data_IF_030622107680
#
_entry.id   IF_030622107680
#
_cell.length_a   1.000
_cell.length_b   1.000
_cell.length_c   1.000
_cell.angle_alpha   90.00
_cell.angle_beta   90.00
_cell.angle_gamma   90.00
#
_symmetry.space_group_name_H-M   'P 1'
#
loop_
_entity.id
_entity.type
_entity.pdbx_description
1 polymer ?
#
# COMPACT_ATOMS: atom_id res chain seq x y z
N UNK A 1 19.96 -12.10 -26.49
CA UNK A 1 19.77 -10.95 -26.95
C UNK A 1 18.99 -10.39 -25.52
N UNK A 2 20.12 -8.87 -25.53
CA UNK A 2 18.89 -8.12 -24.44
C UNK A 2 17.87 -7.64 -25.19
N UNK A 3 16.69 -7.43 -24.65
CA UNK A 3 15.59 -6.97 -24.93
C UNK A 3 15.54 -5.41 -25.13
N UNK A 4 14.91 -4.69 -25.71
CA UNK A 4 14.85 -3.49 -26.33
C UNK A 4 13.88 -2.62 -25.09
N UNK A 5 13.86 -1.95 -24.60
CA UNK A 5 12.80 -1.39 -23.59
C UNK A 5 11.19 -1.30 -24.38
N UNK A 6 10.72 -1.39 -25.87
CA UNK A 6 9.81 -1.00 -26.13
C UNK A 6 9.50 -2.62 -26.09
N UNK A 7 9.90 -3.97 -26.38
CA UNK A 7 9.45 -5.04 -26.68
C UNK A 7 9.53 -5.75 -25.30
N UNK A 8 10.38 -4.96 -23.88
CA UNK A 8 10.18 -5.31 -22.65
C UNK A 8 9.00 -4.85 -22.04
N UNK A 9 8.81 -3.69 -22.25
CA UNK A 9 7.91 -3.15 -21.74
C UNK A 9 6.33 -3.59 -22.27
N UNK A 10 5.93 -4.16 -23.18
CA UNK A 10 4.83 -5.03 -23.78
C UNK A 10 4.05 -5.82 -23.36
N UNK A 11 5.54 -6.79 -22.89
CA UNK A 11 4.99 -7.89 -21.83
C UNK A 11 4.99 -7.12 -20.14
N UNK A 12 5.57 -6.36 -20.23
CA UNK A 12 5.34 -5.19 -18.43
C UNK A 12 4.52 -5.29 -18.31
N UNK A 13 3.48 -4.30 -19.29
CA UNK A 13 2.36 -4.04 -19.59
C UNK A 13 0.98 -4.65 -19.28
N UNK A 14 1.25 -5.90 -20.28
CA UNK A 14 -0.16 -7.32 -20.18
C UNK A 14 0.30 -7.88 -18.09
N UNK A 15 0.84 -7.84 -17.54
CA UNK A 15 1.16 -8.15 -16.05
C UNK A 15 0.61 -7.11 -15.30
N UNK A 16 1.09 -6.27 -15.59
CA UNK A 16 0.94 -5.13 -14.59
C UNK A 16 -0.75 -4.59 -14.59
N UNK A 17 -0.99 -4.53 -16.00
CA UNK A 17 -2.60 -4.26 -15.92
C UNK A 17 -3.46 -5.21 -15.53
N UNK A 18 -3.14 -6.90 -15.34
CA UNK A 18 -3.72 -7.99 -14.67
C UNK A 18 -3.68 -7.23 -13.30
N UNK A 19 -2.32 -7.26 -12.85
CA UNK A 19 -1.72 -6.70 -11.29
C UNK A 19 -2.96 -6.00 -10.26
N UNK A 20 -3.23 -4.27 -11.25
CA UNK A 20 -3.76 -3.38 -11.59
C UNK A 20 -5.07 -3.92 -10.83
N UNK A 21 -5.87 -4.55 -12.17
CA UNK A 21 -7.11 -5.46 -12.16
C UNK A 21 -7.51 -5.88 -10.48
N UNK A 22 -6.53 -7.19 -10.54
CA UNK A 22 -6.50 -7.47 -9.71
C UNK A 22 -6.83 -7.32 -8.11
N UNK A 23 -6.06 -6.50 -7.57
CA UNK A 23 -5.99 -5.49 -6.65
C UNK A 23 -6.64 -4.54 -6.43
N UNK A 24 -7.33 -3.83 -7.62
CA UNK A 24 -8.33 -2.94 -7.20
C UNK A 24 -9.88 -3.63 -7.52
N UNK A 25 -9.94 -4.41 -8.01
CA UNK A 25 -11.23 -5.55 -7.81
C UNK A 25 -11.13 -6.09 -5.91
N UNK A 26 -10.47 -6.53 -6.23
CA UNK A 26 -10.02 -7.07 -4.45
C UNK A 26 -10.64 -6.17 -3.64
N UNK A 27 -10.33 -4.72 -3.70
CA UNK A 27 -10.25 -3.84 -2.54
C UNK A 27 -11.94 -2.98 -2.57
N UNK A 28 -11.96 -2.63 -4.19
CA UNK A 28 -13.24 -2.77 -4.52
C UNK A 28 -14.40 -3.70 -4.12
N UNK A 29 -14.04 -4.38 -3.89
CA UNK A 29 -15.28 -5.79 -3.94
C UNK A 29 -15.11 -6.11 -2.28
N UNK A 30 -14.45 -5.89 -1.25
CA UNK A 30 -14.02 -5.59 0.12
C UNK A 30 -14.83 -4.47 0.38
N UNK A 31 -14.84 -2.95 -0.16
CA UNK A 31 -15.85 -2.35 0.23
C UNK A 31 -16.99 -2.19 -0.04
N UNK A 32 -17.70 -2.96 -1.27
CA UNK A 32 -18.90 -3.41 -1.80
C UNK A 32 -19.57 -4.58 -0.84
N UNK A 33 -18.91 -5.45 -0.34
CA UNK A 33 -19.30 -6.26 0.64
C UNK A 33 -20.13 -5.96 1.75
N UNK A 34 -18.73 -4.95 2.46
CA UNK A 34 -19.11 -4.48 3.57
C UNK A 34 -19.97 -2.81 3.76
N UNK A 35 -20.08 -2.30 2.61
CA UNK A 35 -21.61 -1.24 2.29
C UNK A 35 -22.59 -2.10 2.47
N UNK A 36 -23.07 -3.70 2.18
CA UNK A 36 -24.40 -4.51 2.25
C UNK A 36 -24.52 -4.35 0.83
N UNK A 37 -23.47 -3.99 -0.54
CA UNK A 37 -24.22 -4.20 -1.85
C UNK A 37 -24.63 -2.88 -1.78
N UNK A 38 -24.69 -1.93 -1.58
CA UNK A 38 -24.74 -0.64 -1.69
C UNK A 38 -23.67 0.07 -1.74
N UNK A 39 -24.18 1.51 -2.82
CA UNK A 39 -23.42 2.55 -3.27
C UNK A 39 -23.69 4.18 -3.07
N UNK A 40 -23.79 4.39 -1.77
CA UNK A 40 -24.74 5.93 -1.41
C UNK A 40 -23.01 7.02 -2.26
N UNK A 41 -23.99 8.29 -2.42
CA UNK A 41 -23.30 9.12 -3.14
C UNK A 41 -21.55 9.58 -1.94
N UNK A 42 -22.27 9.23 -0.79
CA UNK A 42 -21.02 10.22 0.42
C UNK A 42 -19.73 9.07 0.59
N UNK A 43 -19.99 8.00 -0.46
CA UNK A 43 -18.66 6.69 -0.85
C UNK A 43 -17.77 7.22 -2.00
N UNK A 44 -18.35 8.07 -2.93
CA UNK A 44 -17.70 8.16 -4.05
C UNK A 44 -16.33 8.53 -3.69
N UNK A 45 -16.19 9.47 -2.49
CA UNK A 45 -14.54 10.05 -1.88
C UNK A 45 -14.21 8.74 -1.66
N UNK A 46 -14.47 7.61 -0.71
CA UNK A 46 -13.85 6.43 -0.04
C UNK A 46 -13.31 6.00 -1.62
N UNK A 47 -14.81 5.36 -2.50
CA UNK A 47 -14.11 4.19 -3.99
C UNK A 47 -12.82 4.99 -4.45
N UNK A 48 -12.98 5.85 -4.56
CA UNK A 48 -11.92 6.64 -5.55
C UNK A 48 -10.48 7.15 -4.76
N UNK A 49 -10.65 7.31 -3.21
CA UNK A 49 -9.71 7.20 -2.02
C UNK A 49 -8.72 6.08 -2.52
N UNK A 50 -10.07 4.87 -2.35
CA UNK A 50 -9.05 3.37 -2.72
C UNK A 50 -8.24 3.12 -3.96
N UNK A 51 -8.88 3.35 -4.91
CA UNK A 51 -8.02 3.69 -6.20
C UNK A 51 -6.84 4.26 -6.32
N UNK A 52 -7.08 5.87 -6.05
CA UNK A 52 -5.42 6.88 -6.29
C UNK A 52 -4.47 5.86 -5.00
N UNK A 53 -5.06 5.17 -4.07
CA UNK A 53 -3.66 4.89 -2.88
C UNK A 53 -3.48 3.20 -3.71
N UNK A 54 -3.95 3.05 -4.84
CA UNK A 54 -3.95 1.43 -5.25
C UNK A 54 -2.40 2.46 -6.19
N UNK A 55 -2.80 3.26 -7.03
CA UNK A 55 -2.17 3.72 -7.79
C UNK A 55 -0.51 4.48 -6.39
N UNK A 56 -0.76 4.71 -5.57
CA UNK A 56 0.06 5.31 -5.24
C UNK A 56 1.20 4.01 -4.80
N UNK A 57 0.83 2.71 -4.40
CA UNK A 57 1.43 1.51 -4.29
C UNK A 57 2.13 1.39 -5.35
N UNK A 58 2.04 1.57 -6.30
CA UNK A 58 2.52 1.34 -7.84
C UNK A 58 3.97 1.92 -8.17
N UNK A 59 3.53 3.41 -7.84
CA UNK A 59 4.23 4.19 -8.29
C UNK A 59 5.49 4.61 -7.60
N UNK A 60 5.18 4.32 -5.76
CA UNK A 60 6.02 4.59 -4.93
C UNK A 60 7.60 3.74 -4.85
N UNK A 61 7.57 2.80 -5.54
CA UNK A 61 8.56 2.09 -5.59
C UNK A 61 9.52 1.54 -6.97
N UNK A 62 8.53 2.36 -7.65
CA UNK A 62 8.55 2.04 -9.31
C UNK A 62 9.85 3.18 -9.85
N UNK A 63 10.05 3.96 -9.42
CA UNK A 63 11.32 4.57 -9.52
C UNK A 63 12.82 3.28 -9.54
N UNK A 64 12.81 3.26 -8.42
CA UNK A 64 13.90 2.06 -7.51
C UNK A 64 13.97 0.75 -8.60
N UNK A 65 13.12 0.57 -8.81
CA UNK A 65 12.92 -0.68 -9.91
C UNK A 65 13.34 -0.76 -10.99
N UNK A 66 13.40 0.33 -11.69
CA UNK A 66 13.61 1.20 -12.88
C UNK A 66 15.27 1.21 -12.69
N UNK A 67 15.47 1.80 -11.53
CA UNK A 67 16.92 1.77 -11.45
C UNK A 67 17.89 0.74 -11.21
N UNK A 68 17.82 -0.12 -10.59
CA UNK A 68 18.14 -1.88 -10.51
C UNK A 68 18.52 -2.26 -12.00
N UNK A 69 17.14 -2.03 -13.06
CA UNK A 69 17.07 -2.73 -14.02
C UNK A 69 18.03 -1.95 -15.22
N UNK A 70 18.15 -0.79 -15.15
CA UNK A 70 18.99 0.31 -15.77
C UNK A 70 20.37 -0.38 -15.59
N UNK A 71 21.01 -0.58 -14.07
CA UNK A 71 21.94 -0.65 -13.80
C UNK A 71 22.68 -2.07 -14.05
N UNK A 72 22.03 -2.90 -13.80
CA UNK A 72 21.86 -4.02 -14.43
C UNK A 72 22.56 -4.49 -15.82
N UNK A 73 21.81 -3.11 -16.45
CA UNK A 73 21.77 -3.62 -18.28
C UNK A 73 21.27 -4.61 -18.84
N UNK A 74 20.00 -5.18 -17.89
CA UNK A 74 19.52 -6.21 -18.38
C UNK A 74 18.27 -5.77 -19.59
N UNK A 75 18.27 -4.58 -19.91
CA UNK A 75 17.16 -3.34 -20.87
C UNK A 75 17.97 -2.98 -21.54
N UNK A 76 17.55 -3.00 -23.35
CA UNK A 76 18.29 -1.84 -23.83
C UNK A 76 17.69 -0.25 -23.29
N UNK A 77 18.17 0.89 -23.06
CA UNK A 77 17.63 2.00 -22.90
C UNK A 77 17.70 3.06 -23.42
N UNK A 78 18.56 2.79 -25.38
CA UNK A 78 19.11 3.52 -26.41
C UNK A 78 17.62 4.30 -26.76
N UNK A 79 16.38 3.99 -26.65
CA UNK A 79 15.27 4.47 -27.44
C UNK A 79 15.34 5.95 -26.08
N UNK A 80 15.62 6.12 -24.74
CA UNK A 80 15.70 7.48 -24.06
C UNK A 80 16.67 8.23 -24.19
N UNK A 81 17.97 7.84 -25.09
CA UNK A 81 18.99 8.61 -25.23
C UNK A 81 18.44 10.27 -25.79
N UNK A 82 18.88 11.12 -25.24
CA UNK A 82 18.47 12.39 -25.46
C UNK A 82 17.11 12.60 -24.75
N UNK A 83 16.17 12.07 -24.47
CA UNK A 83 14.95 12.52 -24.06
C UNK A 83 15.08 12.94 -22.69
N UNK A 84 14.94 13.99 -22.63
CA UNK A 84 14.69 15.17 -20.57
C UNK A 84 13.49 15.08 -20.46
N UNK A 85 13.19 15.05 -19.07
CA UNK A 85 11.96 15.91 -18.04
C UNK A 85 11.74 17.25 -18.48
N UNK A 86 10.73 17.55 -18.26
CA UNK A 86 10.62 18.86 -18.06
C UNK A 86 10.10 19.52 -16.62
N UNK A 87 10.61 20.25 -15.62
CA UNK A 87 10.25 20.59 -14.28
C UNK A 87 8.87 20.33 -13.94
N UNK A 88 7.90 20.04 -14.64
CA UNK A 88 6.57 20.00 -14.78
C UNK A 88 6.05 18.43 -14.38
N UNK A 89 6.69 18.09 -15.69
CA UNK A 89 7.04 16.19 -15.38
C UNK A 89 7.43 15.87 -14.33
N UNK A 90 8.51 16.20 -13.69
CA UNK A 90 9.10 15.98 -12.25
C UNK A 90 8.09 16.16 -11.55
N UNK A 91 7.55 17.10 -11.18
CA UNK A 91 6.49 17.32 -9.92
C UNK A 91 5.38 16.53 -9.99
N UNK A 92 5.04 16.78 -11.10
CA UNK A 92 3.48 15.53 -11.52
C UNK A 92 3.84 14.09 -11.23
N UNK A 93 4.83 14.14 -11.36
CA UNK A 93 5.05 12.02 -10.93
C UNK A 93 5.97 12.18 -9.68
N UNK A 94 5.87 12.93 -8.66
CA UNK A 94 5.56 12.52 -7.22
C UNK A 94 4.67 11.92 -6.72
N UNK A 95 5.22 10.34 -5.64
CA UNK A 95 4.06 9.79 -5.65
C UNK A 95 3.01 10.89 -5.08
N UNK A 96 3.09 11.17 -4.22
CA UNK A 96 1.84 12.05 -3.09
C UNK A 96 1.18 13.25 -3.92
N UNK A 97 1.82 13.74 -5.11
CA UNK A 97 0.94 14.44 -5.74
C UNK A 97 0.78 14.03 -6.99
N UNK A 98 1.34 12.55 -7.41
CA UNK A 98 0.10 11.83 -8.84
C UNK A 98 -0.60 11.31 -7.89
N UNK A 99 -0.76 10.99 -6.79
CA UNK A 99 -1.80 10.34 -5.94
C UNK A 99 -2.77 11.06 -5.17
N UNK A 100 -2.39 12.20 -5.00
CA UNK A 100 -4.12 13.75 -4.58
C UNK A 100 -4.10 13.87 -5.88
N UNK A 101 -3.70 13.73 -7.30
CA UNK A 101 -4.37 14.38 -8.26
C UNK A 101 -5.22 13.52 -8.99
N UNK A 102 -4.87 11.86 -8.90
CA UNK A 102 -5.44 10.64 -9.23
C UNK A 102 -7.08 10.87 -8.43
N UNK A 103 -6.54 10.77 -6.97
CA UNK A 103 -8.23 11.04 -6.39
C UNK A 103 -8.88 12.02 -6.58
N UNK A 104 -8.49 13.23 -7.19
CA UNK A 104 -9.39 14.56 -7.71
C UNK A 104 -10.12 13.65 -8.89
N UNK A 105 -9.18 13.57 -9.99
CA UNK A 105 -9.97 13.13 -11.46
C UNK A 105 -10.85 11.77 -11.12
N UNK A 106 -10.33 10.73 -9.99
CA UNK A 106 -11.03 9.53 -9.75
C UNK A 106 -12.73 9.73 -9.52
N UNK A 107 -12.52 10.63 -8.58
CA UNK A 107 -13.68 11.42 -7.78
C UNK A 107 -14.72 11.87 -8.84
N UNK A 108 -14.21 13.08 -9.80
CA UNK A 108 -14.79 13.23 -10.51
C UNK A 108 -15.25 12.57 -12.02
N UNK A 109 -14.64 11.53 -12.28
CA UNK A 109 -15.27 10.23 -13.16
C UNK A 109 -16.38 9.51 -12.45
N UNK A 110 -16.15 9.00 -10.68
CA UNK A 110 -16.87 8.17 -10.33
C UNK A 110 -18.26 9.16 -9.92
N UNK A 111 -18.21 10.55 -9.72
CA UNK A 111 -19.15 11.93 -9.41
C UNK A 111 -20.40 11.77 -10.93
N UNK A 112 -19.22 11.82 -11.66
CA UNK A 112 -20.49 11.70 -13.34
C UNK A 112 -20.94 10.42 -13.54
N UNK A 113 -20.37 9.63 -13.36
CA UNK A 113 -20.84 7.98 -13.44
C UNK A 113 -22.30 8.09 -12.50
N UNK A 114 -22.16 8.59 -11.09
CA UNK A 114 -23.18 8.49 -10.14
C UNK A 114 -24.29 9.09 -10.75
N UNK A 115 -24.32 10.30 -11.37
CA UNK A 115 -25.20 11.01 -11.88
C UNK A 115 -26.25 10.78 -13.08
N UNK A 116 -25.22 9.38 -13.81
CA UNK A 116 -25.75 9.40 -15.10
C UNK A 116 -26.51 8.17 -14.73
N UNK A 117 -26.24 7.04 -13.82
CA UNK A 117 -26.82 5.97 -13.79
C UNK A 117 -27.18 5.49 -12.17
N UNK A 118 -28.13 4.15 -12.14
CA UNK A 118 -28.14 4.13 -10.57
C UNK A 118 -26.91 3.13 -9.77
N UNK A 119 -26.78 3.14 -8.84
CA UNK A 119 -25.61 3.48 -7.46
C UNK A 119 -24.85 2.03 -7.86
N UNK A 120 -26.21 0.82 -8.35
CA UNK A 120 -25.05 -0.76 -8.65
C UNK A 120 -24.69 -0.50 -9.75
N UNK A 121 -24.61 0.39 -11.18
CA UNK A 121 -24.59 0.01 -12.32
C UNK A 121 -23.10 1.49 -12.33
N UNK A 122 -23.16 1.98 -11.74
CA UNK A 122 -22.34 3.29 -11.55
C UNK A 122 -20.92 2.31 -10.55
N UNK A 123 -21.45 1.88 -9.78
CA UNK A 123 -20.31 0.94 -8.84
C UNK A 123 -19.68 0.03 -10.08
N UNK A 124 -20.50 -0.84 -10.70
CA UNK A 124 -20.31 -1.46 -11.60
C UNK A 124 -18.58 -0.59 -12.70
N UNK A 125 -19.45 0.18 -13.32
CA UNK A 125 -18.56 0.60 -14.23
C UNK A 125 -17.12 2.01 -13.60
N UNK A 126 -17.58 1.95 -12.00
CA UNK A 126 -15.76 2.38 -11.51
C UNK A 126 -15.26 1.42 -11.10
N UNK A 127 -15.91 0.00 -11.05
CA UNK A 127 -14.47 -1.31 -10.84
C UNK A 127 -13.87 -1.16 -11.93
N UNK A 128 -14.36 -1.51 -13.05
CA UNK A 128 -14.57 -1.68 -14.77
C UNK A 128 -13.52 -0.68 -15.21
N UNK A 129 -13.61 0.87 -14.76
CA UNK A 129 -12.60 1.73 -15.55
C UNK A 129 -11.53 2.29 -14.25
N UNK A 130 -12.07 2.46 -13.37
CA UNK A 130 -11.18 2.81 -12.63
C UNK A 130 -9.55 2.52 -12.72
N UNK A 131 -9.38 0.74 -12.50
CA UNK A 131 -8.25 -0.07 -12.78
C UNK A 131 -7.33 0.63 -14.05
N UNK A 132 -8.22 0.79 -14.92
CA UNK A 132 -7.78 1.26 -16.21
C UNK A 132 -7.19 2.11 -16.43
N UNK A 133 -7.44 3.46 -15.61
CA UNK A 133 -7.65 4.84 -15.36
C UNK A 133 -6.10 4.79 -14.63
N UNK A 134 -5.83 3.91 -13.67
CA UNK A 134 -4.82 3.93 -12.88
C UNK A 134 -3.63 3.43 -13.73
N UNK A 135 -3.94 2.15 -14.44
CA UNK A 135 -2.78 1.75 -15.32
C UNK A 135 -2.48 2.81 -16.72
N UNK A 136 -3.58 3.72 -16.92
CA UNK A 136 -2.76 5.15 -18.21
C UNK A 136 -2.20 5.37 -17.24
N UNK A 137 -2.44 5.99 -16.18
CA UNK A 137 -1.60 7.09 -15.48
C UNK A 137 -0.41 6.20 -15.06
N UNK A 138 -0.21 5.47 -14.47
CA UNK A 138 0.91 4.32 -14.00
C UNK A 138 2.17 4.28 -15.21
N UNK A 139 1.16 4.14 -16.78
CA UNK A 139 2.12 3.93 -17.72
C UNK A 139 2.55 5.13 -18.30
N UNK A 140 1.98 6.61 -17.99
CA UNK A 140 2.60 7.79 -18.43
C UNK A 140 3.26 8.06 -17.25
N UNK A 141 3.21 7.82 -15.80
CA UNK A 141 4.29 8.18 -14.68
C UNK A 141 5.62 7.41 -15.36
N UNK A 142 5.47 5.96 -15.23
CA UNK A 142 6.62 5.48 -15.41
C UNK A 142 7.42 5.64 -16.81
N UNK A 143 7.23 5.85 -17.57
CA UNK A 143 8.22 6.50 -19.18
C UNK A 143 8.95 8.15 -18.77
N UNK A 144 8.40 8.51 -17.44
CA UNK A 144 8.99 9.68 -17.00
C UNK A 144 10.21 8.99 -15.94
N UNK A 145 10.10 8.44 -15.26
CA UNK A 145 10.97 7.37 -14.07
C UNK A 145 11.53 6.96 -15.18
N UNK A 146 11.39 6.11 -15.73
CA UNK A 146 12.82 5.72 -16.87
C UNK A 146 13.41 6.54 -17.18
N UNK A 147 13.28 7.71 -18.19
CA UNK A 147 14.18 9.08 -18.46
C UNK A 147 14.69 9.63 -17.51
N UNK A 148 14.04 9.65 -16.10
CA UNK A 148 14.60 10.34 -14.58
C UNK A 148 16.42 9.17 -14.73
N UNK A 149 15.91 7.76 -14.60
CA UNK A 149 16.78 7.04 -13.89
C UNK A 149 18.18 7.04 -15.37
N UNK A 150 17.48 6.49 -16.70
CA UNK A 150 18.40 6.75 -17.38
C UNK A 150 19.81 7.60 -17.66
N UNK A 151 19.31 8.78 -17.33
CA UNK A 151 19.56 10.45 -17.81
C UNK A 151 20.57 10.74 -16.55
N UNK A 152 20.14 10.58 -15.05
CA UNK A 152 20.65 10.36 -13.93
C UNK A 152 20.81 9.82 -12.47
N UNK A 153 21.50 9.36 -12.47
CA UNK A 153 21.82 9.15 -11.08
C UNK A 153 21.85 9.81 -9.86
N UNK A 154 19.97 9.86 -9.15
CA UNK A 154 19.88 10.25 -8.45
C UNK A 154 21.16 11.01 -7.15
N UNK A 155 21.57 11.92 -6.98
CA UNK A 155 22.68 12.07 -5.74
C UNK A 155 21.47 12.63 -4.50
N UNK A 156 20.73 12.04 -3.86
CA UNK A 156 20.48 12.83 -2.81
C UNK A 156 19.88 11.73 -1.77
N UNK A 157 20.44 11.36 -0.73
CA UNK A 157 19.71 10.25 0.35
C UNK A 157 18.28 10.79 0.78
N UNK A 158 17.16 10.58 0.26
CA UNK A 158 15.92 10.81 0.50
C UNK A 158 15.02 9.93 1.96
N UNK A 159 16.08 8.50 2.52
CA UNK A 159 15.43 8.05 3.47
C UNK A 159 16.57 7.99 4.65
N UNK A 160 15.81 8.65 5.25
CA UNK A 160 17.15 8.02 6.68
C UNK A 160 17.25 7.22 7.47
N UNK A 161 15.91 6.53 7.82
CA UNK A 161 16.15 5.37 8.84
C UNK A 161 14.83 4.00 7.86
N UNK A 162 14.94 2.94 8.23
CA UNK A 162 14.11 1.88 7.83
C UNK A 162 12.60 1.89 8.40
N UNK A 163 12.98 2.76 9.78
CA UNK A 163 11.87 2.84 11.10
C UNK A 163 10.95 3.78 10.07
N UNK A 164 11.30 4.58 9.92
CA UNK A 164 10.46 5.55 8.74
C UNK A 164 9.99 5.49 7.68
N UNK A 165 10.62 4.52 6.73
CA UNK A 165 10.09 4.16 5.69
C UNK A 165 9.09 3.15 5.97
N UNK A 166 9.21 1.91 6.82
CA UNK A 166 8.09 1.10 7.23
C UNK A 166 6.77 1.92 8.10
N UNK A 167 7.13 2.92 8.93
CA UNK A 167 5.92 3.70 9.44
C UNK A 167 5.02 4.37 8.03
N UNK A 168 5.72 5.18 6.95
CA UNK A 168 4.86 5.73 6.21
C UNK A 168 4.38 4.15 5.46
N UNK A 169 4.94 3.08 5.23
CA UNK A 169 3.69 1.92 4.53
C UNK A 169 2.93 1.53 5.39
N UNK A 170 2.86 1.43 6.63
CA UNK A 170 2.18 0.75 7.84
C UNK A 170 1.10 2.17 7.61
N UNK A 171 1.47 3.28 7.78
CA UNK A 171 0.46 4.35 7.29
C UNK A 171 -0.72 4.40 6.45
N UNK A 172 0.18 4.57 5.18
CA UNK A 172 -0.83 4.21 4.31
C UNK A 172 -1.70 2.79 3.97
N UNK A 173 -1.17 1.81 4.53
CA UNK A 173 -1.32 0.11 4.66
C UNK A 173 -3.19 0.78 5.12
N UNK A 174 -2.88 1.38 6.56
CA UNK A 174 -4.02 1.38 7.38
C UNK A 174 -5.19 2.65 6.96
N UNK A 175 -4.37 3.53 6.39
CA UNK A 175 -5.52 4.54 5.38
C UNK A 175 -6.46 3.61 4.25
N UNK A 176 -5.91 2.56 3.71
CA UNK A 176 -6.42 1.30 2.77
C UNK A 176 -7.56 0.90 3.53
N UNK A 177 -6.95 0.32 4.95
CA UNK A 177 -7.30 -0.77 5.38
C UNK A 177 -8.92 0.01 5.77
N UNK A 178 -9.28 1.30 6.72
CA UNK A 178 -10.07 2.31 7.14
C UNK A 178 -11.00 2.56 5.91
N UNK A 179 -10.27 2.73 4.73
CA UNK A 179 -11.82 3.29 3.46
C UNK A 179 -12.34 1.99 3.01
N UNK A 180 -11.62 0.91 3.64
CA UNK A 180 -12.23 -0.20 2.90
C UNK A 180 -13.34 -1.00 4.10
N UNK A 181 -12.94 -1.07 5.83
CA UNK A 181 -13.95 -1.02 6.40
C UNK A 181 -15.12 0.18 6.72
N UNK A 182 -14.61 1.82 6.56
CA UNK A 182 -15.87 2.31 6.84
C UNK A 182 -17.19 1.95 6.69
N UNK A 183 -17.30 1.18 5.61
CA UNK A 183 -19.06 0.96 5.34
C UNK A 183 -19.54 -0.04 6.22
N UNK A 184 -18.90 -0.61 6.97
CA UNK A 184 -19.18 -1.47 8.43
C UNK A 184 -20.14 -0.36 9.39
N UNK A 185 -19.55 0.79 9.40
CA UNK A 185 -20.41 1.21 9.97
C UNK A 185 -21.95 1.56 10.40
N UNK A 186 -22.57 1.07 9.11
CA UNK A 186 -24.18 0.93 9.12
C UNK A 186 -24.84 -0.37 9.34
N UNK A 187 -23.78 -0.97 9.81
CA UNK A 187 -24.57 -2.70 9.52
C UNK A 187 -25.05 -2.63 11.37
N UNK A 188 -25.69 -3.49 11.48
CA UNK A 188 -26.44 -3.86 12.87
C UNK A 188 -25.54 -4.42 13.81
N UNK A 189 -24.44 -4.82 13.64
CA UNK A 189 -23.66 -5.57 14.30
C UNK A 189 -22.49 -4.66 14.70
N UNK A 190 -22.58 -3.37 14.54
CA UNK A 190 -21.68 -2.25 15.10
C UNK A 190 -22.24 -0.68 15.06
N UNK A 191 -23.78 -1.01 14.58
CA UNK A 191 -24.72 -0.21 15.13
C UNK A 191 -24.99 -0.29 16.57
N UNK A 192 -23.86 0.48 17.57
CA UNK A 192 -24.25 0.18 18.68
C UNK A 192 -24.30 1.79 18.91
N UNK A 193 -25.69 1.87 19.58
CA UNK A 193 -26.05 3.27 20.58
C UNK A 193 -25.85 3.20 22.04
N UNK A 194 -24.55 3.54 21.97
CA UNK A 194 -23.73 3.38 23.21
C UNK A 194 -23.52 2.10 23.71
N UNK A 195 -24.25 1.08 23.56
CA UNK A 195 -23.65 -0.27 24.01
C UNK A 195 -22.20 -1.02 23.29
N UNK A 196 -21.45 -0.36 23.61
CA UNK A 196 -20.13 -0.92 23.22
C UNK A 196 -19.20 -2.15 23.65
N UNK A 197 -20.25 -2.58 25.21
CA UNK A 197 -19.53 -4.03 25.67
C UNK A 197 -20.39 -5.02 25.05
N UNK A 198 -20.76 -5.22 23.96
CA UNK A 198 -22.04 -6.24 24.05
C UNK A 198 -20.69 -7.71 23.18
N UNK A 199 -21.11 -9.01 23.72
CA UNK A 199 -20.10 -10.21 23.29
C UNK A 199 -20.58 -10.24 21.82
N UNK A 200 -21.57 -9.86 21.03
CA UNK A 200 -21.80 -10.02 19.79
C UNK A 200 -20.49 -8.84 19.19
N UNK A 201 -19.98 -7.93 19.71
CA UNK A 201 -19.69 -6.52 19.39
C UNK A 201 -17.70 -6.89 19.22
N UNK A 202 -17.52 -7.30 20.36
CA UNK A 202 -16.26 -7.93 21.04
C UNK A 202 -15.66 -9.09 20.10
N UNK A 203 -16.64 -9.86 19.42
CA UNK A 203 -16.40 -11.01 18.64
C UNK A 203 -16.28 -10.29 17.40
N UNK A 204 -17.23 -9.89 16.94
CA UNK A 204 -17.03 -9.12 15.70
C UNK A 204 -15.61 -8.42 15.58
N UNK A 205 -15.81 -7.65 16.44
CA UNK A 205 -14.69 -6.33 15.94
C UNK A 205 -12.95 -7.77 16.16
N UNK A 206 -13.07 -8.48 16.83
CA UNK A 206 -12.11 -9.40 16.56
C UNK A 206 -11.80 -10.21 15.51
N UNK A 207 -12.70 -10.59 14.49
CA UNK A 207 -12.83 -11.37 13.79
C UNK A 207 -12.59 -10.18 13.03
N UNK A 208 -12.81 -8.66 12.58
CA UNK A 208 -12.29 -7.81 11.94
C UNK A 208 -11.26 -7.50 11.63
N UNK A 209 -10.33 -7.05 13.43
CA UNK A 209 -8.94 -7.11 13.60
C UNK A 209 -8.13 -8.49 12.72
N UNK A 210 -8.55 -9.54 13.07
CA UNK A 210 -8.11 -11.18 12.60
C UNK A 210 -7.68 -11.10 10.95
N UNK A 211 -9.08 -10.34 10.27
CA UNK A 211 -9.31 -10.48 8.73
C UNK A 211 -8.48 -9.12 8.24
N UNK A 212 -8.15 -7.79 8.97
CA UNK A 212 -7.77 -6.78 8.34
C UNK A 212 -6.04 -7.49 8.26
N UNK A 213 -5.58 -7.56 9.79
CA UNK A 213 -4.74 -8.08 9.51
C UNK A 213 -3.91 -9.06 8.94
N UNK A 214 -4.70 -10.67 8.82
CA UNK A 214 -4.36 -11.49 7.31
C UNK A 214 -4.61 -10.76 6.39
N UNK A 215 -4.86 -10.06 5.66
CA UNK A 215 -4.65 -9.21 4.42
C UNK A 215 -3.46 -8.61 4.55
N UNK A 216 -3.21 -7.74 5.56
CA UNK A 216 -1.71 -6.77 5.67
C UNK A 216 -0.81 -7.74 5.46
N UNK A 217 -0.72 -9.02 6.22
CA UNK A 217 0.58 -9.86 6.07
C UNK A 217 0.31 -10.52 5.00
N UNK A 218 -0.58 -11.08 4.38
CA UNK A 218 -0.54 -11.70 2.64
C UNK A 218 -0.20 -10.73 1.63
N UNK A 219 -0.12 -9.36 2.00
CA UNK A 219 0.24 -8.16 0.83
C UNK A 219 1.88 -8.43 1.32
N UNK A 220 2.10 -8.13 2.74
CA UNK A 220 3.32 -8.32 3.10
C UNK A 220 4.50 -9.46 2.88
N UNK A 221 3.94 -10.47 2.11
CA UNK A 221 4.89 -11.59 1.60
C UNK A 221 5.44 -11.03 0.01
N UNK A 222 5.06 -10.15 -0.49
CA UNK A 222 5.79 -9.40 -1.86
C UNK A 222 7.38 -8.65 -1.09
N UNK A 223 8.27 -9.60 -1.73
CA UNK A 223 9.78 -9.13 -0.95
C UNK A 223 9.85 -7.66 -1.92
N UNK A 224 10.68 -6.86 -0.96
CA UNK A 224 11.18 -5.20 -1.44
C UNK A 224 12.31 -5.49 -1.95
N UNK A 225 13.14 -6.31 -1.98
CA UNK A 225 14.64 -6.47 -2.01
C UNK A 225 15.31 -5.81 -3.40
N UNK A 226 14.41 -6.06 -4.45
CA UNK A 226 15.02 -5.12 -5.77
C UNK A 226 14.80 -3.66 -5.60
N UNK A 227 13.39 -3.24 -4.89
CA UNK A 227 13.28 -1.71 -4.77
C UNK A 227 14.05 -1.51 -3.77
N UNK A 228 15.03 -1.87 -2.68
CA UNK A 228 16.02 -1.49 -1.82
C UNK A 228 17.49 -1.41 -2.82
N UNK A 229 17.48 -2.62 -3.57
CA UNK A 229 18.87 -2.47 -4.46
C UNK A 229 18.89 -1.81 -5.31
N UNK A 230 17.80 -1.13 -5.78
CA UNK A 230 16.88 0.14 -6.54
C UNK A 230 17.30 1.37 -6.05
N UNK A 231 16.99 1.95 -4.81
CA UNK A 231 17.27 2.40 -3.86
C UNK A 231 18.61 2.87 -3.61
N UNK A 232 19.77 1.64 -3.22
CA UNK A 232 20.86 1.73 -3.17
C UNK A 232 21.80 2.28 -4.27
N UNK A 233 21.78 2.01 -5.39
CA UNK A 233 21.79 2.28 -6.52
C UNK A 233 21.80 3.95 -7.25
N UNK A 234 20.45 4.75 -6.47
CA UNK A 234 20.06 5.86 -6.45
C UNK A 234 20.76 6.62 -5.58
N UNK A 235 21.47 6.17 -4.70
CA UNK A 235 22.02 6.81 -3.22
C UNK A 235 21.08 7.45 -2.58
N UNK A 236 19.64 6.83 -2.24
CA UNK A 236 18.44 7.84 -1.91
C UNK A 236 18.67 6.85 -0.12
N UNK A 237 19.34 5.73 -0.32
CA UNK A 237 19.27 5.10 1.04
C UNK A 237 20.95 4.91 0.79
N UNK A 238 21.26 5.09 2.49
CA UNK A 238 22.51 4.47 2.91
C UNK A 238 22.79 3.16 3.70
N UNK A 239 24.02 2.49 3.59
CA UNK A 239 24.05 1.28 4.08
C UNK A 239 23.73 0.76 6.01
N UNK A 240 23.89 2.55 6.39
CA UNK A 240 23.52 2.32 7.59
C UNK A 240 21.95 2.40 7.57
N UNK A 241 20.91 2.62 6.91
CA UNK A 241 19.23 2.76 6.89
C UNK A 241 18.98 1.77 7.67
N UNK A 242 18.94 0.51 7.75
CA UNK A 242 18.56 -0.09 8.88
C UNK A 242 19.45 -0.56 10.22
N UNK A 243 19.40 -0.03 11.04
CA UNK A 243 19.47 -0.69 12.69
C UNK A 243 19.30 -1.88 12.65
N UNK A 244 20.14 -2.72 14.04
CA UNK A 244 19.55 -3.81 14.64
C UNK A 244 18.00 -3.98 15.47
N UNK A 245 17.21 -5.18 14.93
CA UNK A 245 16.26 -5.55 15.39
C UNK A 245 15.81 -5.77 16.77
N UNK A 246 15.35 -4.77 17.08
CA UNK A 246 14.66 -4.66 18.78
C UNK A 246 14.05 -6.10 18.76
N UNK A 247 13.30 -6.87 18.62
CA UNK A 247 12.78 -7.66 19.08
C UNK A 247 13.35 -9.26 17.94
N UNK A 248 14.27 -9.12 17.44
CA UNK A 248 14.85 -10.48 16.48
C UNK A 248 14.43 -12.14 17.43
N UNK A 249 14.63 -12.03 18.15
CA UNK A 249 14.17 -13.54 19.32
C UNK A 249 13.13 -14.10 19.43
N UNK A 250 11.65 -12.49 19.41
CA UNK A 250 10.86 -12.80 19.20
C UNK A 250 10.38 -13.47 17.44
N UNK A 251 10.41 -12.97 16.58
CA UNK A 251 10.85 -12.94 15.07
C UNK A 251 11.48 -14.12 14.61
N UNK A 252 11.70 -14.89 15.62
CA UNK A 252 12.90 -16.15 15.36
C UNK A 252 11.93 -17.13 15.48
N UNK A 253 10.49 -16.68 16.68
CA UNK A 253 9.06 -17.95 17.06
C UNK A 253 8.92 -18.34 15.83
N UNK A 254 8.12 -19.76 15.32
CA UNK A 254 7.21 -19.92 14.35
C UNK A 254 6.36 -19.14 14.58
N UNK A 255 5.00 -18.34 13.05
CA UNK A 255 4.37 -17.30 12.90
C UNK A 255 2.76 -18.07 14.07
N UNK A 256 2.66 -19.15 13.88
CA UNK A 256 1.21 -19.54 14.31
C UNK A 256 1.31 -19.38 16.20
N UNK A 257 2.54 -19.23 16.75
CA UNK A 257 3.02 -19.05 18.11
C UNK A 257 2.56 -17.75 18.77
N UNK A 258 3.15 -16.78 17.71
CA UNK A 258 3.12 -15.23 17.36
C UNK A 258 1.89 -14.48 17.50
N UNK A 259 0.98 -15.74 16.35
CA UNK A 259 -0.16 -14.87 15.94
C UNK A 259 -1.00 -15.43 17.79
N UNK A 260 -0.78 -16.73 17.87
CA UNK A 260 -1.88 -16.86 19.08
C UNK A 260 -1.29 -16.20 20.40
N UNK A 261 -0.38 -15.70 20.29
CA UNK A 261 -0.09 -14.51 21.52
C UNK A 261 -1.05 -13.27 21.04
N UNK A 262 -0.26 -12.84 19.89
CA UNK A 262 -1.45 -11.63 19.55
C UNK A 262 -2.75 -11.68 19.75
N UNK A 263 -3.71 -13.28 19.45
CA UNK A 263 -4.81 -13.05 19.60
C UNK A 263 -5.26 -12.86 20.81
N UNK A 264 -4.87 -13.41 21.91
CA UNK A 264 -5.17 -13.56 23.75
C UNK A 264 -4.66 -11.82 23.72
N UNK A 265 -3.71 -11.37 23.68
CA UNK A 265 -3.45 -10.05 23.49
C UNK A 265 -4.64 -8.79 23.02
N UNK A 266 -4.86 -9.07 21.66
CA UNK A 266 -6.52 -8.75 21.28
C UNK A 266 -7.21 -8.91 21.80
N UNK A 267 -7.77 -9.66 22.17
CA UNK A 267 -9.43 -9.95 23.00
C UNK A 267 -9.09 -9.19 24.46
N UNK A 268 -7.96 -9.14 25.00
CA UNK A 268 -8.25 -8.76 26.39
C UNK A 268 -7.73 -7.02 26.20
N UNK A 269 -7.05 -6.54 25.05
CA UNK A 269 -7.59 -5.10 24.56
C UNK A 269 -8.76 -4.53 24.57
N UNK A 270 -9.47 -5.19 23.58
CA UNK A 270 -10.55 -5.24 22.84
C UNK A 270 -11.44 -5.23 24.37
N UNK A 271 -11.80 -6.25 25.18
CA UNK A 271 -12.27 -5.82 26.21
C UNK A 271 -12.05 -4.80 27.17
N UNK A 272 -11.03 -4.41 27.07
CA UNK A 272 -10.48 -3.23 27.51
C UNK A 272 -11.24 -1.95 27.37
N UNK A 273 -10.65 -1.78 26.33
CA UNK A 273 -11.45 -0.66 25.14
C UNK A 273 -12.68 -0.33 25.53
N UNK A 274 -13.50 -1.60 25.48
CA UNK A 274 -15.03 -1.91 25.21
C UNK A 274 -15.30 -1.38 26.58
N UNK A 275 -14.83 -1.64 27.40
CA UNK A 275 -15.19 -1.69 29.41
C UNK A 275 -15.08 -0.11 29.80
N UNK A 276 -13.76 0.31 29.13
CA UNK A 276 -13.61 2.34 29.19
C UNK A 276 -14.42 2.89 28.73
N UNK A 277 -14.66 2.64 27.38
CA UNK A 277 -15.88 3.15 26.51
C UNK A 277 -17.05 3.25 26.98
N UNK A 278 -17.56 2.22 27.19
CA UNK A 278 -19.09 2.01 27.97
C UNK A 278 -19.10 2.89 29.46
N UNK A 279 -17.84 3.16 30.32
CA UNK A 279 -17.73 3.50 31.44
C UNK A 279 -17.90 5.08 31.43
N UNK A 280 -17.60 5.39 29.99
CA UNK A 280 -17.06 7.11 29.80
C UNK A 280 -18.38 7.54 28.70
N UNK A 281 -19.62 6.62 28.77
CA UNK A 281 -20.25 6.83 27.83
C UNK A 281 -19.71 7.53 26.45
N UNK A 282 -18.75 6.87 25.80
CA UNK A 282 -17.90 7.74 24.96
C UNK A 282 -18.56 7.15 23.67
N UNK A 283 -19.17 8.49 23.11
CA UNK A 283 -20.03 8.81 21.68
C UNK A 283 -18.57 8.68 20.64
N UNK A 284 -17.85 7.69 20.11
CA UNK A 284 -16.38 7.74 19.17
C UNK A 284 -17.46 7.66 17.86
N UNK A 285 -16.46 7.96 16.99
CA UNK A 285 -16.58 7.16 15.06
C UNK A 285 -16.24 5.88 15.22
N UNK A 286 -17.06 4.71 14.57
CA UNK A 286 -16.46 3.61 13.95
C UNK A 286 -15.45 3.52 13.69
N UNK A 287 -14.82 4.22 13.02
CA UNK A 287 -12.87 4.15 12.36
C UNK A 287 -12.23 4.51 13.54
N UNK A 288 -12.33 5.45 14.23
CA UNK A 288 -11.62 5.48 15.42
C UNK A 288 -11.93 4.69 16.34
N UNK A 289 -12.90 4.37 16.63
CA UNK A 289 -12.88 2.97 17.65
C UNK A 289 -12.33 1.62 17.61
N UNK A 290 -12.60 1.30 15.96
CA UNK A 290 -11.56 0.52 15.08
C UNK A 290 -10.35 0.06 15.20
N UNK A 291 -9.71 1.62 15.02
CA UNK A 291 -8.09 1.92 15.20
C UNK A 291 -7.49 1.85 16.48
N UNK A 292 -8.32 2.10 17.49
CA UNK A 292 -8.14 1.57 19.13
C UNK A 292 -8.36 0.22 19.11
N UNK A 293 -8.73 0.02 18.91
CA UNK A 293 -9.26 -1.78 19.30
C UNK A 293 -7.73 -2.34 17.92
N UNK A 294 -7.47 -1.92 16.70
CA UNK A 294 -6.71 -2.51 16.23
C UNK A 294 -5.13 -2.71 16.70
N UNK A 295 -4.64 -1.66 17.88
CA UNK A 295 -3.39 -0.80 18.39
C UNK A 295 -2.70 -2.28 18.24
N UNK A 296 -3.36 -3.42 18.91
CA UNK A 296 -2.33 -4.22 19.02
C UNK A 296 -1.67 -5.38 18.16
N UNK A 297 -2.83 -5.73 16.84
CA UNK A 297 -2.25 -5.73 15.78
C UNK A 297 -1.30 -4.79 14.53
N UNK A 298 -1.72 -3.69 14.70
CA UNK A 298 -0.96 -2.43 13.76
C UNK A 298 0.47 -2.61 14.92
N UNK A 299 0.49 -2.57 15.89
CA UNK A 299 2.09 -2.61 16.24
C UNK A 299 2.61 -4.06 16.23
N UNK A 300 2.42 -5.01 16.48
CA UNK A 300 2.40 -6.37 15.70
C UNK A 300 2.73 -6.11 14.19
N UNK A 301 1.96 -5.60 13.08
CA UNK A 301 2.33 -6.09 11.95
C UNK A 301 3.17 -4.51 11.66
N UNK A 302 3.75 -4.07 12.28
CA UNK A 302 4.89 -2.89 12.31
C UNK A 302 6.20 -3.68 12.57
N UNK A 303 6.35 -3.91 13.58
CA UNK A 303 7.42 -4.94 14.01
C UNK A 303 7.77 -5.83 12.81
N UNK A 304 6.80 -6.52 12.24
CA UNK A 304 6.82 -7.63 11.22
C UNK A 304 7.52 -7.14 10.28
N UNK A 305 6.79 -6.53 9.62
CA UNK A 305 7.77 -5.53 8.32
C UNK A 305 8.70 -5.20 8.39
N UNK A 306 9.13 -4.46 9.57
CA UNK A 306 10.32 -3.87 9.94
C UNK A 306 11.44 -5.09 10.03
N UNK A 307 10.84 -6.11 10.36
CA UNK A 307 11.69 -7.58 10.60
C UNK A 307 12.10 -8.18 9.43
N UNK A 308 11.12 -8.03 8.16
CA UNK A 308 11.05 -8.89 6.96
C UNK A 308 11.64 -8.27 6.05
N UNK A 309 11.48 -6.51 6.05
CA UNK A 309 12.05 -5.46 5.09
C UNK A 309 13.75 -5.15 5.88
N UNK A 310 13.87 -5.26 6.98
CA UNK A 310 15.35 -5.85 7.47
C UNK A 310 16.24 -6.82 6.56
N UNK A 311 15.53 -7.97 6.33
CA UNK A 311 15.88 -8.82 5.88
C UNK A 311 16.22 -8.91 4.29
N UNK A 312 15.36 -8.24 3.82
CA UNK A 312 14.75 -7.91 2.38
C UNK A 312 16.13 -6.82 2.06
N UNK A 313 17.04 -5.90 2.94
CA UNK A 313 17.28 -4.77 3.07
C UNK A 313 18.84 -5.70 2.77
N UNK A 314 19.23 -6.19 4.21
CA UNK A 314 20.64 -6.88 4.36
C UNK A 314 20.95 -8.03 2.81
N UNK A 315 19.78 -8.63 2.20
CA UNK A 315 20.11 -9.25 1.17
C UNK A 315 20.38 -7.90 0.07
N UNK A 316 19.77 -6.89 -0.34
CA UNK A 316 20.24 -5.99 -1.10
C UNK A 316 21.40 -5.23 -0.72
N UNK A 317 21.92 -5.38 -0.01
CA UNK A 317 23.46 -5.02 0.56
C UNK A 317 23.91 -5.82 0.33
N UNK A 318 23.81 -6.97 0.26
CA UNK A 318 25.22 -8.72 -0.17
C UNK A 318 25.15 -8.19 -1.80
N UNK A 319 24.10 -8.20 -2.39
CA UNK A 319 23.40 -8.09 -3.90
C UNK A 319 24.44 -6.83 -4.33
N UNK A 320 24.41 -5.44 -3.80
CA UNK A 320 25.14 -4.26 -3.98
C UNK A 320 26.45 -4.65 -4.06
N UNK A 321 27.04 -5.34 -2.52
CA UNK A 321 28.70 -5.47 -2.66
C UNK A 321 28.90 -6.76 -3.53
N UNK A 322 28.64 -7.73 -3.95
CA UNK A 322 28.60 -8.40 -5.09
C UNK A 322 28.90 -7.48 -6.72
N UNK A 323 27.92 -6.76 -6.94
CA UNK A 323 27.90 -6.01 -8.12
C UNK A 323 28.68 -4.89 -8.20
N UNK A 324 29.46 -4.51 -7.04
CA UNK A 324 30.78 -3.55 -6.71
C UNK A 324 31.88 -4.62 -7.54
N UNK A 325 31.81 -5.16 -6.75
CA UNK A 325 32.92 -6.40 -7.21
C UNK A 325 33.09 -6.72 -8.69
N UNK A 326 32.24 -7.21 -9.52
CA UNK A 326 32.32 -7.44 -10.67
C UNK A 326 32.41 -6.53 -11.15
N UNK A 327 32.09 -4.94 -11.14
CA UNK A 327 32.40 -4.16 -12.56
C UNK A 327 33.88 -3.38 -12.30
N UNK A 328 34.40 -3.44 -10.90
CA UNK A 328 36.14 -3.45 -10.75
C UNK A 328 36.80 -4.44 -11.58
#
# INVERSE_FOLDING_TARGET
MIPDYLTFIRFQDKRNLIYIYAIGLILIGFYWKNAGFTFPSEDIGVVSGILALVLYNFIFDLKAYWAYKCVTKNIDFSWFKKKQNHKIELFLTQPLVAGFLSLIMLSAMSWGLYQLLPSLYALFLISLLGPLVIFLLFRMIRTSYVKQVAISVAKKVKYKSLTRYVLLSVCISTVVNLLTISPLRNSDSFVTEGQWLTFKSIIALLILCGVVLAINLFFLRFSKRYAFLGRLFLQEIDLFFSSENALSTFFAKPLWLRLFILLVIEMMWITLVSVLATLVEWRIWFEAYFLLCYVPCLIYYFFHCRFLWHNDFMMACDMYFRWGHFNK
#
